data_IF_134345028511
#
_entry.id   IF_134345028511
#
_cell.length_a   1.000
_cell.length_b   1.000
_cell.length_c   1.000
_cell.angle_alpha   90.00
_cell.angle_beta   90.00
_cell.angle_gamma   90.00
#
_symmetry.space_group_name_H-M   'P 1'
#
loop_
_entity.id
_entity.type
_entity.pdbx_description
1 polymer ?
#
# COMPACT_ATOMS: atom_id res chain seq x y z
N UNK A 1 6.96 16.86 30.43
CA UNK A 1 6.07 15.94 29.45
C UNK A 1 6.38 14.26 29.87
N UNK A 2 5.70 13.54 29.47
CA UNK A 2 5.74 12.49 29.54
C UNK A 2 5.32 11.58 28.43
N UNK A 3 5.25 10.01 28.26
CA UNK A 3 4.89 9.52 27.14
C UNK A 3 3.07 9.57 26.95
N UNK A 4 2.34 9.59 28.47
CA UNK A 4 1.04 10.45 28.48
C UNK A 4 0.64 11.29 27.80
N UNK A 5 1.41 12.30 27.75
CA UNK A 5 1.22 13.44 27.14
C UNK A 5 1.72 13.37 25.51
N UNK A 6 2.39 12.54 25.06
CA UNK A 6 2.20 12.56 23.77
C UNK A 6 0.47 11.96 23.17
N UNK A 7 0.11 10.65 24.13
CA UNK A 7 -0.46 9.91 23.37
C UNK A 7 -1.77 10.61 23.71
N UNK A 8 -1.74 11.93 24.57
CA UNK A 8 -3.05 12.68 24.59
C UNK A 8 -2.91 13.38 23.31
N UNK A 9 -1.94 13.78 23.13
CA UNK A 9 -1.82 14.66 22.33
C UNK A 9 -2.14 14.32 20.75
N UNK A 10 -1.63 12.72 20.41
CA UNK A 10 -1.82 12.28 19.19
C UNK A 10 -3.17 11.83 19.08
N UNK A 11 -4.17 11.84 20.17
CA UNK A 11 -5.49 10.91 20.30
C UNK A 11 -6.16 11.92 19.75
N UNK A 12 -6.17 13.65 20.31
CA UNK A 12 -6.87 14.83 19.93
C UNK A 12 -6.51 15.16 18.48
N UNK A 13 -5.20 14.87 18.12
CA UNK A 13 -4.99 15.08 16.19
C UNK A 13 -6.02 13.99 15.41
N UNK A 14 -5.82 12.77 16.10
CA UNK A 14 -6.70 11.63 14.99
C UNK A 14 -7.88 11.81 15.04
N UNK A 15 -8.81 12.58 16.19
CA UNK A 15 -9.75 12.74 16.61
C UNK A 15 -10.63 13.47 15.92
N UNK A 16 -9.65 15.07 15.73
CA UNK A 16 -10.32 15.97 15.70
C UNK A 16 -11.11 16.80 16.41
N UNK A 17 -10.92 16.07 17.70
CA UNK A 17 -12.28 16.91 18.70
C UNK A 17 -11.67 16.09 20.12
N UNK A 18 -11.81 17.28 21.46
CA UNK A 18 -11.22 17.12 22.84
C UNK A 18 -12.36 15.69 22.99
N UNK A 19 -13.41 16.22 22.82
CA UNK A 19 -14.30 14.90 23.56
C UNK A 19 -14.26 13.59 22.75
N UNK A 20 -14.05 13.30 21.56
CA UNK A 20 -13.88 12.07 21.30
C UNK A 20 -12.74 11.87 21.37
N UNK A 21 -11.72 12.42 21.53
CA UNK A 21 -10.51 12.21 22.46
C UNK A 21 -10.39 11.21 23.71
N UNK A 22 -10.98 12.55 24.47
CA UNK A 22 -11.28 11.95 25.87
C UNK A 22 -11.74 10.48 25.85
N UNK A 23 -13.42 10.21 25.17
CA UNK A 23 -14.13 9.32 24.91
C UNK A 23 -13.03 7.82 24.96
N UNK A 24 -12.14 8.10 23.73
CA UNK A 24 -11.51 6.61 23.38
C UNK A 24 -10.33 6.82 24.21
N UNK A 25 -9.59 7.45 25.23
CA UNK A 25 -8.74 7.09 26.29
C UNK A 25 -9.38 6.77 27.41
N UNK A 26 -10.55 7.09 27.75
CA UNK A 26 -11.06 6.41 28.71
C UNK A 26 -11.12 7.98 29.85
N UNK A 27 -10.94 9.01 29.57
CA UNK A 27 -10.77 9.98 30.28
C UNK A 27 -11.97 11.39 30.16
N UNK A 28 -12.14 12.04 31.28
CA UNK A 28 -13.19 12.94 31.37
C UNK A 28 -12.88 14.46 30.28
N UNK A 29 -13.40 14.56 29.53
CA UNK A 29 -13.32 15.81 28.40
C UNK A 29 -12.50 16.87 28.81
N UNK A 30 -12.81 17.52 30.54
CA UNK A 30 -11.99 18.28 31.35
C UNK A 30 -10.54 18.00 31.76
N UNK A 31 -10.43 16.76 32.25
CA UNK A 31 -9.35 16.20 32.24
C UNK A 31 -7.94 16.30 30.99
N UNK A 32 -8.65 15.82 29.98
CA UNK A 32 -7.89 16.03 28.17
C UNK A 32 -7.72 17.36 28.12
N UNK A 33 -8.64 18.67 28.49
CA UNK A 33 -8.16 19.81 28.21
C UNK A 33 -7.21 19.98 28.90
N UNK A 34 -7.31 20.02 30.41
CA UNK A 34 -6.33 20.29 31.40
C UNK A 34 -4.91 19.60 30.45
N UNK A 35 -4.57 18.55 30.33
CA UNK A 35 -3.30 17.70 29.74
C UNK A 35 -3.21 18.60 28.35
N UNK A 36 -3.73 18.86 27.77
CA UNK A 36 -3.40 19.80 26.32
C UNK A 36 -2.64 20.93 26.41
N UNK A 37 -3.44 21.86 27.52
CA UNK A 37 -3.31 23.00 28.19
C UNK A 37 -1.69 23.11 28.91
N UNK A 38 -1.95 22.40 29.68
CA UNK A 38 -0.25 21.86 30.36
C UNK A 38 0.27 21.44 29.37
N UNK A 39 0.38 20.88 28.54
CA UNK A 39 1.32 20.85 27.38
C UNK A 39 1.98 22.40 26.42
N UNK A 40 1.09 22.63 26.22
CA UNK A 40 1.23 24.07 25.58
C UNK A 40 1.94 24.86 26.31
N UNK A 41 1.87 25.06 27.23
CA UNK A 41 2.24 25.95 28.48
C UNK A 41 3.44 25.39 28.75
N UNK A 42 4.17 24.20 28.62
CA UNK A 42 5.19 23.74 28.72
C UNK A 42 6.33 24.10 27.77
N UNK A 43 5.49 23.81 26.19
CA UNK A 43 6.40 24.29 25.18
C UNK A 43 6.06 25.79 24.59
N UNK A 44 5.49 26.49 25.27
CA UNK A 44 5.25 27.92 25.08
C UNK A 44 4.48 28.08 24.00
N UNK A 45 3.94 27.75 22.82
CA UNK A 45 2.80 27.78 21.87
C UNK A 45 1.93 27.20 22.01
N UNK A 46 0.50 27.32 21.50
CA UNK A 46 -0.57 27.14 20.76
C UNK A 46 -0.47 26.10 20.32
N UNK A 47 -0.79 24.59 20.27
CA UNK A 47 -0.36 22.93 19.70
C UNK A 47 -1.55 22.81 18.90
N UNK A 48 -2.77 23.18 19.06
CA UNK A 48 -4.11 22.97 18.80
C UNK A 48 -5.18 24.37 18.43
N UNK A 49 -6.02 24.97 17.67
CA UNK A 49 -6.71 26.25 17.46
C UNK A 49 -8.00 24.94 17.18
N UNK A 50 -9.26 25.73 17.45
CA UNK A 50 -10.82 25.41 17.58
C UNK A 50 -11.39 25.66 16.52
N UNK A 51 -11.71 25.48 15.54
CA UNK A 51 -12.11 25.55 14.12
C UNK A 51 -13.75 25.34 13.94
N UNK A 52 -14.61 25.57 12.83
CA UNK A 52 -15.81 25.21 12.87
C UNK A 52 -15.85 23.32 12.65
N UNK A 53 -14.49 22.92 11.94
CA UNK A 53 -14.61 21.57 12.13
C UNK A 53 -13.74 20.78 12.97
N UNK A 54 -13.52 21.05 13.93
CA UNK A 54 -13.28 20.98 15.44
C UNK A 54 -12.16 21.40 15.71
N UNK A 55 -11.18 20.68 16.34
CA UNK A 55 -9.59 20.61 16.55
C UNK A 55 -8.74 20.41 15.39
N UNK A 56 -8.27 21.36 15.59
CA UNK A 56 -6.93 21.24 14.03
C UNK A 56 -5.89 21.58 15.02
N UNK A 57 -4.29 20.75 14.31
CA UNK A 57 -3.42 21.67 14.46
C UNK A 57 -2.93 22.65 13.94
N UNK A 58 -2.49 23.69 15.02
CA UNK A 58 -1.84 25.07 14.02
C UNK A 58 -0.11 24.54 13.70
N UNK A 59 0.58 25.54 12.61
CA UNK A 59 1.64 24.92 11.87
C UNK A 59 2.55 24.43 13.21
N UNK A 60 2.93 25.18 14.40
CA UNK A 60 3.31 24.71 15.27
C UNK A 60 3.09 23.71 15.80
N UNK A 61 1.90 22.95 15.96
CA UNK A 61 1.10 21.60 16.41
C UNK A 61 1.65 20.30 15.27
N UNK A 62 1.21 21.25 14.13
CA UNK A 62 1.55 19.82 13.09
C UNK A 62 3.30 19.13 13.02
N UNK A 63 4.20 20.61 13.24
CA UNK A 63 5.20 20.02 13.47
C UNK A 63 5.52 19.22 14.45
N UNK A 64 4.91 19.24 15.86
CA UNK A 64 5.33 18.82 16.89
C UNK A 64 4.42 17.69 17.36
N UNK A 65 3.06 17.66 16.35
CA UNK A 65 2.55 15.96 16.44
C UNK A 65 3.40 15.17 15.66
N UNK A 66 3.79 15.45 14.52
CA UNK A 66 5.18 14.91 13.93
C UNK A 66 6.63 14.37 14.35
N UNK A 67 6.66 15.02 15.32
CA UNK A 67 7.69 14.56 16.29
C UNK A 67 7.44 13.38 17.10
N UNK A 68 6.09 14.23 17.82
CA UNK A 68 5.01 13.07 18.77
C UNK A 68 5.09 11.81 18.37
N UNK A 69 4.72 11.65 17.07
CA UNK A 69 4.11 10.73 16.34
C UNK A 69 5.66 9.34 16.11
N UNK A 70 6.92 10.32 15.91
CA UNK A 70 8.17 9.32 15.65
C UNK A 70 8.39 8.63 17.53
N UNK A 71 8.18 9.67 18.38
CA UNK A 71 8.56 9.21 19.45
C UNK A 71 7.71 8.28 20.13
N UNK A 72 6.72 8.17 20.14
CA UNK A 72 5.19 7.29 20.33
C UNK A 72 6.13 5.62 19.57
N UNK A 73 6.24 5.94 17.98
CA UNK A 73 6.60 4.85 17.25
C UNK A 73 8.17 4.27 17.51
N UNK A 74 9.22 4.73 18.29
CA UNK A 74 10.78 4.70 18.70
C UNK A 74 9.94 3.58 20.05
N UNK A 75 8.81 4.44 20.97
CA UNK A 75 8.57 3.63 22.36
C UNK A 75 8.30 2.47 21.99
N UNK A 76 7.09 2.54 21.27
CA UNK A 76 6.59 1.18 20.88
C UNK A 76 6.85 -0.15 20.21
N UNK A 77 8.18 0.17 19.36
CA UNK A 77 9.64 -0.56 18.71
C UNK A 77 10.25 -1.21 19.97
N UNK A 78 10.66 0.32 21.00
CA UNK A 78 11.43 -0.54 21.92
C UNK A 78 10.85 -1.89 22.96
N UNK A 79 9.07 -1.31 23.49
CA UNK A 79 8.30 -2.66 24.02
C UNK A 79 8.39 -3.82 23.65
N UNK A 80 8.03 -3.94 21.66
CA UNK A 80 8.18 -4.76 21.13
C UNK A 80 9.34 -5.21 20.98
N UNK A 81 10.32 -5.37 20.77
CA UNK A 81 11.77 -5.61 20.85
C UNK A 81 11.47 -6.63 22.01
N UNK A 82 11.55 -5.76 23.77
CA UNK A 82 11.46 -6.39 25.18
C UNK A 82 10.42 -7.55 25.14
N UNK A 83 9.61 -7.68 24.61
CA UNK A 83 8.46 -8.79 24.75
C UNK A 83 8.95 -10.04 23.76
N UNK A 84 9.92 -9.46 22.46
CA UNK A 84 10.47 -10.72 21.66
C UNK A 84 11.62 -11.37 22.68
N UNK A 85 12.49 -10.32 23.06
CA UNK A 85 13.74 -11.12 24.08
C UNK A 85 12.87 -12.08 24.70
N UNK A 86 11.78 -11.99 25.61
CA UNK A 86 11.11 -12.30 26.93
C UNK A 86 10.07 -13.53 26.02
N UNK A 87 10.41 -13.97 24.60
CA UNK A 87 9.58 -15.30 24.32
C UNK A 87 8.99 -15.22 23.12
N UNK A 88 9.37 -14.28 22.48
CA UNK A 88 9.30 -13.42 20.93
C UNK A 88 8.68 -14.49 19.52
N UNK A 89 7.98 -16.20 19.96
CA UNK A 89 7.35 -16.55 19.33
C UNK A 89 6.07 -16.28 19.20
N UNK A 90 5.54 -15.93 20.47
CA UNK A 90 3.92 -15.33 20.29
C UNK A 90 3.93 -13.64 19.74
N UNK A 91 3.07 -13.72 19.29
CA UNK A 91 3.10 -12.11 18.40
C UNK A 91 2.26 -11.83 17.62
N UNK A 92 2.15 -10.48 17.18
CA UNK A 92 0.88 -10.40 15.97
C UNK A 92 2.23 -10.09 14.71
N UNK A 93 1.84 -10.22 13.80
CA UNK A 93 2.26 -9.37 12.43
C UNK A 93 1.18 -8.89 11.61
N UNK A 94 1.96 -7.23 11.47
CA UNK A 94 0.58 -6.52 10.76
C UNK A 94 1.10 -6.26 9.28
N UNK A 95 0.39 -7.32 8.36
CA UNK A 95 0.47 -6.92 7.47
C UNK A 95 -0.05 -6.03 6.33
N UNK A 96 0.37 -5.33 5.58
CA UNK A 96 -0.38 -4.73 4.33
C UNK A 96 0.25 -5.21 3.08
N UNK A 97 -0.86 -5.33 2.23
CA UNK A 97 -0.72 -5.89 0.88
C UNK A 97 -1.64 -5.09 -0.23
N UNK A 98 -0.83 -4.73 -1.51
CA UNK A 98 -2.08 -4.10 -2.51
C UNK A 98 -2.64 -5.03 -3.43
N UNK A 99 -4.25 -5.15 -3.73
CA UNK A 99 -4.94 -5.47 -4.57
C UNK A 99 -4.01 -5.95 -5.92
N UNK A 100 -3.32 -5.06 -6.24
CA UNK A 100 -2.27 -5.33 -7.80
C UNK A 100 -1.31 -6.38 -7.24
N UNK A 101 -0.79 -6.82 -6.25
CA UNK A 101 -0.16 -7.84 -6.00
C UNK A 101 -0.70 -9.33 -6.20
N UNK A 102 -0.26 -9.95 -6.38
CA UNK A 102 -0.53 -11.76 -6.79
C UNK A 102 -1.44 -11.90 -5.58
N UNK A 103 -2.57 -11.85 -4.86
CA UNK A 103 -3.07 -12.65 -3.84
C UNK A 103 -2.09 -14.03 -3.55
N UNK A 104 -2.11 -14.71 -4.31
CA UNK A 104 -1.34 -16.44 -4.28
C UNK A 104 0.01 -16.17 -3.90
N UNK A 105 0.65 -15.21 -3.99
CA UNK A 105 1.88 -14.75 -3.43
C UNK A 105 2.05 -14.39 -1.96
N UNK A 106 1.12 -13.47 -1.99
CA UNK A 106 1.30 -12.64 -0.46
C UNK A 106 0.55 -13.95 0.73
N UNK A 107 -0.28 -14.50 0.23
CA UNK A 107 -1.16 -15.62 0.88
C UNK A 107 -0.64 -16.64 0.91
N UNK A 108 0.37 -16.80 0.27
CA UNK A 108 1.37 -18.39 0.08
C UNK A 108 2.26 -18.18 1.15
N UNK A 109 2.81 -17.16 1.25
CA UNK A 109 3.92 -16.64 2.34
C UNK A 109 3.50 -16.72 3.85
N UNK A 110 2.15 -16.10 3.90
CA UNK A 110 0.92 -16.27 5.11
C UNK A 110 0.49 -17.44 5.75
N UNK A 111 0.28 -18.38 4.92
CA UNK A 111 -0.06 -19.74 4.84
C UNK A 111 1.09 -20.37 5.36
N UNK A 112 2.55 -20.56 4.96
CA UNK A 112 3.60 -20.55 5.48
C UNK A 112 4.31 -20.50 6.53
N UNK A 113 3.76 -19.04 6.94
CA UNK A 113 4.42 -18.43 8.27
C UNK A 113 3.11 -19.83 9.56
N UNK A 114 2.11 -19.49 9.20
CA UNK A 114 0.55 -19.86 9.85
C UNK A 114 1.42 -21.40 10.71
N UNK A 115 2.08 -21.99 9.14
CA UNK A 115 2.05 -23.53 9.71
C UNK A 115 3.28 -23.84 10.59
N UNK A 116 4.56 -22.62 10.13
CA UNK A 116 5.79 -23.03 11.10
C UNK A 116 5.69 -22.44 12.41
N UNK A 117 4.79 -21.46 12.58
CA UNK A 117 4.35 -20.67 13.67
C UNK A 117 2.90 -20.25 14.40
N UNK A 118 2.45 -22.01 14.66
CA UNK A 118 0.95 -21.84 15.06
C UNK A 118 0.43 -20.83 16.00
N UNK A 119 1.72 -20.32 17.14
CA UNK A 119 0.95 -19.41 18.25
C UNK A 119 0.70 -18.17 17.81
N UNK A 120 1.47 -17.60 15.87
CA UNK A 120 1.72 -16.77 15.37
C UNK A 120 -0.32 -16.11 15.05
N UNK A 121 0.05 -14.43 15.20
CA UNK A 121 -1.44 -14.12 14.88
C UNK A 121 -0.92 -13.52 13.77
N UNK A 122 -1.81 -13.26 12.36
CA UNK A 122 -1.48 -12.39 11.47
C UNK A 122 -2.75 -11.46 10.92
N UNK A 123 -1.95 -9.85 11.11
CA UNK A 123 -3.42 -8.83 10.58
C UNK A 123 -2.63 -8.87 9.52
N UNK A 124 -4.25 -8.83 8.34
CA UNK A 124 -3.23 -8.77 7.03
C UNK A 124 -4.88 -7.26 6.75
N UNK A 125 -4.37 -6.94 5.74
CA UNK A 125 -4.99 -5.10 5.30
C UNK A 125 -4.66 -5.27 3.85
N UNK A 126 -5.48 -5.03 3.09
CA UNK A 126 -5.87 -4.66 1.50
C UNK A 126 -6.54 -3.89 1.17
N UNK A 127 -5.27 -3.09 0.65
CA UNK A 127 -5.48 -1.33 0.28
C UNK A 127 -4.73 -0.88 -0.51
N UNK A 128 -4.89 0.50 -1.06
CA UNK A 128 -3.36 1.02 -2.17
C UNK A 128 -2.48 1.45 -1.64
N UNK A 129 -1.64 1.15 -2.50
CA UNK A 129 -0.06 1.14 -1.99
C UNK A 129 0.09 2.33 -1.06
N UNK A 130 -0.30 3.60 -1.60
CA UNK A 130 -0.36 5.29 -0.51
C UNK A 130 -1.54 4.93 0.46
N UNK A 131 -2.57 3.94 1.05
CA UNK A 131 -2.69 3.72 2.04
C UNK A 131 -2.13 2.96 2.94
N UNK A 132 -1.57 2.29 2.33
CA UNK A 132 -0.86 1.27 2.74
C UNK A 132 0.44 1.64 3.32
N UNK A 133 1.18 2.32 2.51
CA UNK A 133 2.41 3.67 3.26
C UNK A 133 2.02 4.61 4.35
N UNK A 134 0.64 5.15 3.94
CA UNK A 134 0.27 5.84 5.34
C UNK A 134 0.35 5.48 6.58
N UNK A 135 -0.22 3.85 6.62
CA UNK A 135 -0.64 3.55 7.71
C UNK A 135 0.58 2.54 8.53
N UNK A 136 1.77 2.39 7.33
CA UNK A 136 3.29 1.62 7.62
C UNK A 136 3.71 2.89 8.24
N UNK A 137 4.05 3.99 8.35
CA UNK A 137 4.27 5.47 8.27
C UNK A 137 3.75 5.61 9.77
N UNK A 138 2.55 5.18 10.32
CA UNK A 138 1.65 5.58 11.36
C UNK A 138 2.18 4.49 12.27
N UNK A 139 2.79 3.11 12.07
CA UNK A 139 3.10 1.87 12.97
C UNK A 139 1.60 1.60 12.78
N UNK A 140 1.21 1.03 12.46
CA UNK A 140 0.22 0.23 12.17
C UNK A 140 0.04 -0.78 11.16
N UNK A 141 0.98 -0.69 10.33
CA UNK A 141 1.40 -2.26 10.12
C UNK A 141 2.97 -2.06 10.49
N UNK A 142 3.35 -3.49 10.39
CA UNK A 142 4.96 -3.87 10.35
C UNK A 142 5.59 -3.96 9.05
N UNK A 143 4.86 -4.49 8.11
CA UNK A 143 5.42 -4.62 6.54
C UNK A 143 4.33 -4.41 5.57
N UNK A 144 4.81 -3.59 4.48
CA UNK A 144 3.78 -3.49 3.30
C UNK A 144 5.00 -4.60 1.73
N UNK A 145 3.50 -4.96 1.47
CA UNK A 145 3.81 -5.93 0.27
C UNK A 145 2.96 -5.15 -1.01
N UNK A 146 3.78 -4.24 -1.52
CA UNK A 146 3.46 -3.55 -2.92
C UNK A 146 4.49 -3.12 -3.81
N UNK A 147 3.98 -2.29 -5.10
CA UNK A 147 4.49 -1.49 -6.10
C UNK A 147 5.61 -0.79 -5.42
N UNK A 148 6.81 -0.91 -5.82
CA UNK A 148 7.75 0.23 -5.00
C UNK A 148 7.17 1.42 -5.62
N UNK A 149 7.55 2.76 -4.49
CA UNK A 149 7.83 4.09 -5.03
C UNK A 149 8.41 4.35 -6.39
N UNK A 150 8.09 4.65 -7.24
CA UNK A 150 8.85 5.23 -8.37
C UNK A 150 9.93 6.03 -7.99
N UNK A 151 10.11 7.18 -6.90
CA UNK A 151 11.33 7.72 -5.84
C UNK A 151 11.43 6.63 -4.76
N UNK A 152 12.67 6.82 -4.65
CA UNK A 152 13.36 6.13 -3.38
C UNK A 152 12.88 6.64 -2.21
N UNK A 153 11.75 6.32 -1.13
CA UNK A 153 11.83 7.33 0.28
C UNK A 153 12.96 7.11 1.10
N UNK A 154 13.63 7.75 1.77
CA UNK A 154 14.09 7.42 2.89
C UNK A 154 14.06 7.03 4.08
N UNK A 155 12.58 7.11 4.39
CA UNK A 155 11.68 7.11 5.44
C UNK A 155 10.95 5.10 5.75
N UNK A 156 11.72 4.18 4.31
CA UNK A 156 11.54 2.99 3.72
C UNK A 156 12.44 2.69 3.79
N UNK A 157 12.79 1.47 3.84
CA UNK A 157 13.71 0.21 4.17
C UNK A 157 12.53 -0.77 3.01
N UNK A 158 13.49 -0.97 1.42
CA UNK A 158 12.37 -0.89 0.38
C UNK A 158 13.20 -3.13 0.30
N UNK A 159 12.87 -3.61 0.06
CA UNK A 159 13.30 -5.03 -0.26
C UNK A 159 12.53 -5.74 -1.34
N UNK A 160 13.52 -5.65 -2.52
CA UNK A 160 13.03 -6.06 -3.91
C UNK A 160 12.64 -7.41 -3.77
N UNK A 161 11.11 -7.36 -4.44
CA UNK A 161 10.86 -9.01 -4.23
C UNK A 161 10.84 -9.65 -5.85
N UNK A 162 10.23 -9.23 -6.93
CA UNK A 162 10.16 -9.86 -8.27
C UNK A 162 9.69 -8.55 -9.25
N UNK A 163 10.26 -8.05 -9.83
CA UNK A 163 9.80 -7.17 -11.44
C UNK A 163 8.40 -7.83 -12.04
N UNK A 164 7.65 -7.41 -12.08
CA UNK A 164 6.17 -7.14 -12.57
C UNK A 164 6.13 -6.82 -13.96
N UNK A 165 5.46 -7.39 -15.09
CA UNK A 165 5.04 -6.69 -16.12
C UNK A 165 4.17 -7.00 -16.37
N UNK A 166 3.07 -5.64 -16.32
CA UNK A 166 1.90 -5.61 -17.29
C UNK A 166 1.51 -5.59 -18.43
N UNK A 167 0.58 -6.40 -18.72
CA UNK A 167 0.28 -5.94 -20.39
C UNK A 167 -1.00 -5.97 -20.78
N UNK A 168 -1.59 -5.84 -21.83
CA UNK A 168 -2.78 -5.32 -22.49
C UNK A 168 -4.18 -6.79 -22.31
N UNK A 169 -4.88 -6.77 -21.86
CA UNK A 169 -5.68 -8.25 -21.44
C UNK A 169 -6.93 -7.87 -22.60
N UNK A 170 -6.55 -8.90 -22.84
CA UNK A 170 -8.54 -8.73 -23.23
C UNK A 170 -9.40 -10.03 -23.73
N UNK A 171 -10.46 -10.61 -23.79
CA UNK A 171 -11.39 -11.68 -24.24
C UNK A 171 -11.00 -12.54 -25.01
N UNK A 172 -10.13 -13.84 -25.29
CA UNK A 172 -9.47 -14.67 -26.00
C UNK A 172 -10.16 -14.65 -27.39
N UNK A 173 -11.40 -14.26 -27.61
CA UNK A 173 -11.93 -14.29 -28.87
C UNK A 173 -12.02 -12.69 -29.72
N UNK A 174 -11.40 -11.86 -28.77
CA UNK A 174 -11.35 -10.19 -28.85
C UNK A 174 -10.51 -9.85 -30.56
N UNK A 175 -11.18 -9.34 -31.26
CA UNK A 175 -10.63 -9.62 -32.94
C UNK A 175 -9.16 -8.85 -32.72
N UNK A 176 -8.63 -7.79 -31.59
CA UNK A 176 -6.94 -7.71 -31.77
C UNK A 176 -6.29 -8.72 -31.32
N UNK A 177 -6.74 -10.11 -31.14
CA UNK A 177 -6.25 -11.63 -30.65
C UNK A 177 -5.60 -11.82 -32.10
N UNK A 178 -6.23 -11.35 -33.26
CA UNK A 178 -5.48 -11.97 -34.85
C UNK A 178 -4.84 -11.53 -35.19
N UNK A 179 -4.35 -9.88 -34.54
CA UNK A 179 -3.46 -9.13 -34.92
C UNK A 179 -1.76 -9.51 -34.18
N UNK A 180 -0.87 -9.36 -34.87
CA UNK A 180 0.35 -9.54 -34.86
C UNK A 180 0.97 -8.03 -34.07
N UNK A 181 2.07 -7.89 -33.51
CA UNK A 181 2.54 -6.61 -33.46
C UNK A 181 1.62 -4.82 -33.25
N UNK A 182 0.70 -5.40 -32.28
CA UNK A 182 -0.24 -4.44 -32.15
C UNK A 182 0.60 -2.94 -31.79
N UNK A 183 0.48 -1.93 -32.55
CA UNK A 183 0.56 -0.19 -32.13
C UNK A 183 -0.03 0.11 -30.87
N UNK A 184 -0.08 1.30 -29.77
CA UNK A 184 -1.04 2.13 -29.38
C UNK A 184 -1.87 2.43 -30.29
N UNK A 185 -2.15 3.15 -31.78
CA UNK A 185 -2.91 3.60 -32.33
C UNK A 185 -3.79 2.39 -32.01
N UNK A 186 -3.79 1.18 -32.96
CA UNK A 186 -4.40 -0.27 -32.87
C UNK A 186 -5.34 -0.42 -31.88
N UNK A 187 -5.43 0.38 -30.86
CA UNK A 187 -6.17 0.59 -29.27
C UNK A 187 -6.74 1.76 -28.90
N UNK A 188 -6.40 2.57 -30.03
CA UNK A 188 -6.98 3.80 -29.89
C UNK A 188 -8.71 4.35 -29.54
N UNK A 189 -8.96 3.47 -30.63
CA UNK A 189 -10.58 3.37 -30.83
C UNK A 189 -11.36 2.05 -30.08
N UNK A 190 -10.71 1.50 -28.97
CA UNK A 190 -11.27 0.21 -28.27
C UNK A 190 -11.64 1.29 -26.99
N UNK A 191 -12.20 0.51 -26.39
CA UNK A 191 -12.73 0.64 -24.89
C UNK A 191 -12.23 -0.16 -23.63
N UNK A 192 -12.12 0.46 -22.64
CA UNK A 192 -11.18 0.34 -21.38
C UNK A 192 -11.98 0.70 -20.45
N UNK A 193 -11.36 -0.91 -19.49
CA UNK A 193 -11.44 -0.69 -17.82
C UNK A 193 -10.51 -0.29 -17.66
N UNK A 194 -10.51 0.50 -17.15
CA UNK A 194 -9.12 1.15 -16.26
C UNK A 194 -9.38 1.86 -15.14
N UNK A 195 -7.75 1.49 -13.89
CA UNK A 195 -8.04 2.17 -12.41
C UNK A 195 -8.44 3.54 -12.87
N UNK A 196 -8.73 4.48 -11.50
CA UNK A 196 -9.10 5.42 -11.77
C UNK A 196 -7.19 6.51 -11.93
N UNK A 197 -7.20 8.01 -12.12
CA UNK A 197 -6.47 8.70 -12.28
C UNK A 197 -5.66 8.67 -11.41
N UNK A 198 -5.64 8.94 -9.83
CA UNK A 198 -4.78 8.41 -8.81
C UNK A 198 -3.53 7.85 -9.07
N UNK A 199 -4.19 6.66 -9.47
CA UNK A 199 -3.37 5.58 -9.75
C UNK A 199 -2.13 5.62 -10.47
N UNK A 200 -0.79 5.18 -10.43
CA UNK A 200 0.05 5.61 -11.00
C UNK A 200 -0.02 4.94 -12.71
N UNK A 201 -0.05 3.75 -13.10
CA UNK A 201 -0.22 2.68 -13.94
C UNK A 201 -1.20 3.65 -14.93
N UNK A 202 -2.13 4.43 -14.54
CA UNK A 202 -3.61 5.00 -15.47
C UNK A 202 -2.32 6.20 -15.64
N UNK A 203 -1.87 7.07 -15.13
CA UNK A 203 -0.87 8.47 -15.64
C UNK A 203 -0.25 7.36 -16.83
N UNK A 204 0.84 6.54 -16.54
CA UNK A 204 1.70 5.85 -17.68
C UNK A 204 1.05 5.17 -19.03
N UNK A 205 -0.12 4.76 -18.70
CA UNK A 205 -0.98 4.96 -19.72
C UNK A 205 -1.26 5.77 -20.64
N UNK A 206 -2.12 6.82 -19.94
CA UNK A 206 -2.30 8.08 -20.99
C UNK A 206 -1.11 9.09 -21.06
N UNK A 207 -0.30 8.85 -20.38
CA UNK A 207 1.46 9.16 -21.02
C UNK A 207 1.68 8.92 -22.10
N UNK A 208 1.83 7.52 -22.42
CA UNK A 208 1.62 6.65 -23.51
C UNK A 208 1.31 6.91 -24.85
N UNK A 209 -0.32 7.39 -24.71
CA UNK A 209 -1.07 7.73 -26.05
C UNK A 209 -0.76 9.42 -26.16
N UNK A 210 -0.86 10.01 -25.27
CA UNK A 210 -0.28 11.25 -25.79
C UNK A 210 0.81 11.67 -26.11
N UNK A 211 2.07 10.96 -25.43
CA UNK A 211 3.51 11.01 -26.17
C UNK A 211 3.82 10.91 -28.05
N UNK A 212 1.97 9.86 -27.98
CA UNK A 212 2.13 9.62 -29.71
C UNK A 212 1.04 10.40 -29.86
N UNK A 213 0.68 11.11 -29.56
CA UNK A 213 0.02 12.44 -30.14
C UNK A 213 -2.04 11.83 -30.52
N UNK A 214 -1.67 10.17 -29.80
CA UNK A 214 -3.10 9.76 -29.65
C UNK A 214 -4.38 10.26 -28.85
N UNK A 215 -5.35 10.10 -29.05
CA UNK A 215 -6.65 10.52 -28.26
C UNK A 215 -6.59 9.90 -26.75
N UNK A 216 -7.11 10.07 -25.81
CA UNK A 216 -6.79 9.29 -24.77
C UNK A 216 -7.54 8.05 -24.54
N UNK A 217 -7.59 6.99 -23.79
CA UNK A 217 -8.00 5.39 -23.56
C UNK A 217 -9.47 6.00 -24.09
N UNK A 218 -10.80 5.41 -24.37
CA UNK A 218 -11.84 5.57 -24.13
C UNK A 218 -12.24 4.60 -22.93
N UNK A 219 -12.32 5.38 -21.76
CA UNK A 219 -12.92 4.85 -20.72
C UNK A 219 -14.14 4.44 -20.87
N UNK A 220 -14.49 3.16 -20.47
CA UNK A 220 -15.95 2.30 -20.21
C UNK A 220 -16.17 2.03 -18.87
N UNK A 221 -15.26 1.50 -18.46
CA UNK A 221 -15.37 1.47 -17.05
C UNK A 221 -14.29 2.09 -15.94
N UNK A 222 -14.06 2.67 -15.17
CA UNK A 222 -13.54 3.09 -14.09
C UNK A 222 -13.70 2.30 -12.80
N UNK A 223 -12.40 2.21 -12.05
CA UNK A 223 -12.32 1.17 -10.49
C UNK A 223 -11.37 2.10 -9.94
N UNK A 224 -11.61 2.18 -8.61
CA UNK A 224 -10.74 2.87 -7.56
C UNK A 224 -9.40 1.66 -7.18
N UNK A 225 -9.73 0.65 -7.84
CA UNK A 225 -8.68 -0.51 -8.01
C UNK A 225 -8.81 -1.71 -8.69
N UNK A 226 -7.55 -2.21 -9.66
CA UNK A 226 -7.25 -3.37 -9.92
C UNK A 226 -7.38 -4.37 -9.02
N UNK A 227 -8.74 -5.52 -9.26
CA UNK A 227 -8.60 -6.46 -8.76
C UNK A 227 -9.06 -7.69 -9.68
N UNK A 228 -8.44 -8.99 -9.52
CA UNK A 228 -8.26 -9.64 -10.39
C UNK A 228 -9.96 -10.05 -11.04
N UNK A 229 -10.74 -10.11 -10.07
CA UNK A 229 -12.63 -10.18 -9.75
C UNK A 229 -13.25 -9.31 -10.98
N UNK A 230 -12.33 -8.55 -11.09
CA UNK A 230 -13.05 -7.07 -12.55
C UNK A 230 -12.68 -7.57 -14.21
N UNK A 231 -11.36 -8.38 -13.66
CA UNK A 231 -11.22 -8.74 -15.50
C UNK A 231 -12.96 -10.16 -15.98
N UNK A 232 -13.19 -10.36 -14.74
CA UNK A 232 -14.29 -10.94 -15.61
C UNK A 232 -15.51 -10.40 -16.34
N UNK A 233 -15.04 -8.69 -16.56
CA UNK A 233 -16.08 -7.78 -17.48
C UNK A 233 -15.63 -8.25 -18.74
N UNK A 234 -14.30 -8.61 -19.02
CA UNK A 234 -13.54 -8.46 -19.92
C UNK A 234 -14.21 -9.64 -21.07
N UNK A 235 -14.56 -11.02 -20.30
CA UNK A 235 -15.15 -11.83 -21.25
C UNK A 235 -16.50 -11.47 -21.82
N UNK A 236 -16.45 -11.81 -22.87
CA UNK A 236 -17.45 -11.82 -23.98
C UNK A 236 -17.78 -10.23 -24.07
N UNK A 237 -16.97 -9.19 -23.91
CA UNK A 237 -16.68 -8.13 -24.58
C UNK A 237 -15.73 -7.80 -25.21
N UNK A 238 -15.77 -6.04 -25.95
CA UNK A 238 -14.70 -5.76 -26.42
C UNK A 238 -13.64 -4.75 -25.45
N UNK A 239 -13.67 -4.85 -24.31
CA UNK A 239 -13.09 -4.65 -23.39
C UNK A 239 -11.76 -4.82 -23.25
N UNK A 240 -10.48 -3.46 -23.09
CA UNK A 240 -9.42 -3.73 -22.97
C UNK A 240 -9.35 -3.53 -21.81
N UNK A 241 -7.96 -4.15 -21.24
CA UNK A 241 -7.47 -4.37 -19.10
C UNK A 241 -6.16 -4.11 -19.26
N UNK A 242 -5.06 -3.71 -17.82
CA UNK A 242 -4.05 -3.99 -17.98
C UNK A 242 -3.89 -5.00 -16.81
N UNK A 243 -2.85 -6.20 -16.84
CA UNK A 243 -2.97 -7.39 -15.55
C UNK A 243 -1.35 -7.66 -16.35
N UNK A 244 -1.11 -8.04 -14.68
CA UNK A 244 0.01 -9.22 -15.01
C UNK A 244 -0.10 -10.88 -15.64
N UNK A 245 0.81 -11.16 -15.57
CA UNK A 245 0.86 -12.83 -16.49
C UNK A 245 0.07 -13.49 -14.98
N UNK A 246 0.02 -13.46 -14.16
CA UNK A 246 -0.89 -13.98 -12.86
C UNK A 246 -2.31 -14.01 -12.79
N UNK A 247 -2.71 -12.53 -13.39
CA UNK A 247 -4.15 -12.68 -13.38
C UNK A 247 -4.32 -13.40 -14.58
N UNK A 248 -4.14 -13.53 -16.28
CA UNK A 248 -4.40 -15.23 -16.53
C UNK A 248 -4.22 -16.10 -16.51
N UNK A 249 -3.68 -16.78 -15.58
CA UNK A 249 -3.90 -17.51 -14.46
C UNK A 249 -5.20 -17.74 -13.68
N UNK A 250 -5.67 -17.04 -13.45
CA UNK A 250 -6.84 -16.45 -12.55
C UNK A 250 -8.75 -16.31 -13.11
N UNK A 251 -8.59 -16.50 -14.45
CA UNK A 251 -9.67 -16.07 -15.33
C UNK A 251 -9.44 -16.68 -16.23
N UNK A 252 -9.98 -17.47 -16.69
CA UNK A 252 -9.79 -18.32 -18.11
C UNK A 252 -10.31 -17.47 -19.23
N UNK A 253 -10.43 -17.93 -20.05
CA UNK A 253 -10.66 -16.98 -21.67
C UNK A 253 -10.12 -15.52 -21.50
N UNK A 254 -9.26 -15.13 -21.30
CA UNK A 254 -8.26 -14.09 -21.15
C UNK A 254 -6.90 -14.46 -21.93
N UNK A 255 -6.72 -13.54 -22.84
CA UNK A 255 -5.11 -13.35 -23.12
C UNK A 255 -4.17 -12.40 -23.09
N UNK A 256 -3.46 -12.10 -23.28
CA UNK A 256 -2.57 -11.16 -23.61
C UNK A 256 -2.82 -10.61 -24.94
N UNK A 257 -2.58 -9.71 -25.50
CA UNK A 257 -2.84 -8.91 -26.78
C UNK A 257 -0.99 -8.95 -27.02
N UNK A 258 -0.64 -9.14 -28.24
CA UNK A 258 0.62 -9.07 -28.84
C UNK A 258 1.38 -7.71 -29.06
N UNK A 259 1.68 -6.68 -28.50
CA UNK A 259 1.73 -5.22 -28.35
C UNK A 259 3.39 -5.30 -29.05
N UNK A 260 3.94 -4.66 -30.27
CA UNK A 260 4.89 -4.38 -30.17
C UNK A 260 6.03 -3.61 -29.06
N UNK A 261 7.17 -4.03 -28.85
CA UNK A 261 7.85 -3.48 -28.32
C UNK A 261 8.35 -1.84 -28.27
N UNK A 262 8.17 -1.82 -26.89
CA UNK A 262 8.60 -0.31 -26.71
C UNK A 262 7.03 1.11 -27.01
N UNK A 263 5.68 0.30 -27.28
CA UNK A 263 4.56 0.59 -27.54
C UNK A 263 3.68 1.20 -25.99
N UNK A 264 4.20 -0.19 -25.15
CA UNK A 264 3.40 0.37 -23.64
C UNK A 264 3.75 -0.58 -22.79
N UNK A 265 5.01 0.18 -21.95
CA UNK A 265 5.84 -0.25 -21.22
C UNK A 265 5.40 -0.24 -19.83
N UNK A 266 5.01 -1.16 -18.77
CA UNK A 266 4.39 -0.79 -17.86
C UNK A 266 5.11 -1.75 -16.52
N UNK A 267 6.36 -1.92 -16.44
CA UNK A 267 7.12 -2.85 -15.78
C UNK A 267 7.41 -2.29 -14.61
N UNK A 268 7.15 -2.76 -13.39
CA UNK A 268 6.92 -2.23 -11.75
C UNK A 268 7.64 -3.30 -10.87
N UNK A 269 8.34 -2.86 -10.36
CA UNK A 269 9.08 -3.98 -9.02
C UNK A 269 7.87 -3.94 -8.12
N UNK A 270 7.33 -5.32 -7.56
CA UNK A 270 7.34 -5.13 -6.37
C UNK A 270 8.19 -5.43 -5.41
N UNK A 271 7.94 -4.84 -3.78
CA UNK A 271 8.65 -4.69 -3.05
C UNK A 271 7.99 -5.23 -1.73
N UNK A 272 8.68 -5.72 -0.87
CA UNK A 272 8.44 -5.68 0.99
C UNK A 272 8.84 -4.55 1.37
N UNK A 273 8.64 -3.62 1.94
CA UNK A 273 8.56 -2.74 2.55
C UNK A 273 8.35 -2.28 4.08
N UNK A 274 9.59 -1.54 5.15
CA UNK A 274 8.63 -1.45 6.38
C UNK A 274 9.66 -0.17 6.77
N UNK A 275 9.65 0.22 7.85
CA UNK A 275 9.97 1.84 8.53
C UNK A 275 11.78 2.00 8.27
N UNK A 276 12.41 2.75 8.03
CA UNK A 276 13.65 3.08 7.86
C UNK A 276 14.60 3.43 9.47
N UNK A 277 15.23 1.77 9.69
CA UNK A 277 15.54 2.18 11.15
C UNK A 277 15.07 1.61 12.21
N UNK A 278 13.36 1.08 11.79
CA UNK A 278 12.42 0.20 12.72
C UNK A 278 12.91 -0.76 13.04
N UNK A 279 12.18 -1.43 14.47
CA UNK A 279 12.72 -2.61 14.97
C UNK A 279 11.99 -3.53 14.21
N UNK A 280 11.77 -4.19 13.64
CA UNK A 280 11.51 -5.54 12.32
C UNK A 280 11.67 -6.74 13.40
N UNK A 281 10.41 -7.02 13.74
CA UNK A 281 10.09 -8.11 14.78
C UNK A 281 10.01 -8.93 14.21
N UNK A 282 10.82 -10.55 15.04
CA UNK A 282 10.66 -11.66 14.44
C UNK A 282 9.62 -12.43 13.61
N UNK A 283 8.54 -12.18 13.72
CA UNK A 283 7.71 -12.63 12.71
C UNK A 283 7.65 -11.64 11.64
N UNK A 284 7.99 -10.85 11.83
CA UNK A 284 8.15 -9.71 10.52
C UNK A 284 9.08 -10.26 9.40
N UNK A 285 10.34 -10.20 10.56
CA UNK A 285 11.50 -11.03 9.41
C UNK A 285 11.21 -12.64 9.20
N UNK A 286 10.78 -13.31 9.65
CA UNK A 286 10.50 -14.51 8.93
C UNK A 286 9.25 -14.12 7.69
N UNK A 287 8.50 -13.25 7.91
CA UNK A 287 7.54 -12.73 6.70
C UNK A 287 8.36 -12.64 5.26
N UNK A 288 9.06 -11.44 5.60
CA UNK A 288 10.10 -11.16 4.84
C UNK A 288 11.04 -12.43 4.11
N UNK A 289 11.41 -13.53 4.65
CA UNK A 289 12.47 -14.70 4.66
C UNK A 289 11.19 -15.31 3.13
N UNK A 290 9.91 -15.77 3.89
CA UNK A 290 8.96 -16.07 2.83
C UNK A 290 8.70 -15.53 1.80
N UNK A 291 8.96 -14.14 1.61
CA UNK A 291 8.04 -13.72 0.50
C UNK A 291 8.99 -13.46 -0.39
N UNK A 292 10.57 -13.51 0.02
CA UNK A 292 11.63 -13.52 -0.87
C UNK A 292 11.60 -14.94 -1.35
N UNK A 293 11.66 -16.18 -0.57
CA UNK A 293 11.40 -17.78 -1.01
C UNK A 293 10.58 -17.76 -2.17
N UNK A 294 9.23 -17.20 -1.83
CA UNK A 294 8.51 -17.36 -2.65
C UNK A 294 8.66 -16.58 -4.08
N UNK A 295 9.71 -15.33 -3.86
CA UNK A 295 9.62 -15.05 -5.23
C UNK A 295 10.56 -15.60 -5.56
N UNK A 296 11.14 -16.23 -5.28
CA UNK A 296 12.82 -16.75 -5.84
C UNK A 296 12.55 -17.96 -6.41
N UNK A 297 10.92 -18.63 -6.15
CA UNK A 297 10.99 -20.03 -6.91
C UNK A 297 9.61 -19.24 -8.30
N UNK A 298 9.20 -17.95 -8.43
CA UNK A 298 8.99 -17.96 -10.00
C UNK A 298 9.51 -17.67 -10.47
N UNK A 299 8.60 -18.64 -11.93
CA UNK A 299 9.68 -18.35 -12.90
C UNK A 299 9.90 -17.45 -13.63
N UNK A 300 9.40 -16.03 -13.34
CA UNK A 300 9.73 -14.77 -14.27
C UNK A 300 10.67 -14.16 -13.33
N UNK A 301 11.25 -14.56 -12.42
CA UNK A 301 12.42 -14.24 -11.35
C UNK A 301 13.69 -13.56 -12.17
N UNK A 302 13.47 -12.82 -12.87
CA UNK A 302 15.08 -11.91 -13.45
C UNK A 302 15.11 -10.34 -12.91
N UNK A 303 15.77 -10.11 -11.95
CA UNK A 303 16.08 -8.93 -11.20
C UNK A 303 17.14 -8.91 -12.17
N UNK A 304 16.84 -7.91 -13.01
CA UNK A 304 18.02 -7.54 -13.72
C UNK A 304 18.81 -6.80 -12.92
N UNK A 305 20.02 -7.34 -12.76
CA UNK A 305 21.09 -6.54 -11.52
C UNK A 305 21.48 -5.43 -12.36
#
# INVERSE_FOLDING_TARGET
>A
MDTRDLEYLLAVERHGSIGKAADALGLSQPALTKAVQRLEAQVGVTLFERTANGMTPTPAGARFVARAQRIALEFDDAMQEMRAIRGGEQGVVRVGYSPTVPNAFVLGACRQLIRERPAARLRLRCRLARELLDLLAAGELDLVVAPEPQQPDPALDTIALFDDRLTVLADADHPLQRKRALTLADLADQEWLLPETTIPVRHRIDDAFRARGLPAPRLRVETDFGNTSLLQLLRGTSLLCVGGADALGQVTGLRALDLRAGELELDRRIGAMHRAGAYVPPLAQRMIALLRESAASRPDHHLRE
#
